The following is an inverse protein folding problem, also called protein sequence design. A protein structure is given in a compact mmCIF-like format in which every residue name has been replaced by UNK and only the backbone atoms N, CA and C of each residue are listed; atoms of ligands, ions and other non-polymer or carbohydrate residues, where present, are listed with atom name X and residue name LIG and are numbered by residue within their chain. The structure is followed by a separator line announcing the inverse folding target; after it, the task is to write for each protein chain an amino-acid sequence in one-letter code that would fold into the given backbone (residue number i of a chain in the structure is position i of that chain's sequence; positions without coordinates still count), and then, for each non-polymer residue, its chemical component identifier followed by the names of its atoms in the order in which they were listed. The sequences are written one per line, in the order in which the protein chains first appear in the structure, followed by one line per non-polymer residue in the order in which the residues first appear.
data_IF_906335098572
#
_entry.id   IF_906335098572
#
_cell.length_a   1.000
_cell.length_b   1.000
_cell.length_c   1.000
_cell.angle_alpha   90.00
_cell.angle_beta   90.00
_cell.angle_gamma   90.00
#
_symmetry.space_group_name_H-M   'P 1'
#
loop_
_entity.id
_entity.type
_entity.pdbx_description
1 polymer ?
#
# COMPACT_ATOMS: atom_id res chain seq x y z
N UNK A 1 1.66 -0.21 -17.56
CA UNK A 1 2.34 -0.03 -16.44
C UNK A 1 2.12 -0.70 -15.21
N UNK A 2 3.65 -0.97 -14.97
CA UNK A 2 3.48 -2.29 -13.54
C UNK A 2 3.74 -1.33 -12.14
N UNK A 3 2.43 -1.61 -10.96
CA UNK A 3 2.51 -1.00 -9.99
C UNK A 3 2.75 -1.85 -8.63
N UNK A 4 3.32 -1.62 -7.83
CA UNK A 4 3.44 -2.61 -6.53
C UNK A 4 2.95 -1.94 -5.48
N UNK A 5 2.25 -2.63 -4.12
CA UNK A 5 1.61 -2.42 -2.95
C UNK A 5 1.93 -3.49 -1.92
N UNK A 6 1.86 -2.92 -0.85
CA UNK A 6 2.44 -3.82 0.33
C UNK A 6 1.41 -3.44 1.57
N UNK A 7 1.01 -5.05 1.86
CA UNK A 7 -0.43 -4.77 3.13
C UNK A 7 0.70 -4.76 4.41
N UNK A 8 0.51 -3.95 5.00
CA UNK A 8 0.67 -4.25 6.78
C UNK A 8 -0.39 -3.96 7.38
N UNK A 9 -0.74 -5.02 7.89
CA UNK A 9 -1.36 -5.68 9.48
C UNK A 9 -1.64 -5.17 10.64
N UNK A 10 -2.51 -4.62 11.46
CA UNK A 10 -2.06 -4.52 12.73
C UNK A 10 -2.77 -4.01 13.49
N UNK A 11 -3.31 -5.07 14.49
CA UNK A 11 -4.51 -4.72 15.33
C UNK A 11 -6.00 -4.54 14.47
N UNK A 12 -6.14 -5.41 13.39
CA UNK A 12 -7.59 -5.32 12.64
C UNK A 12 -7.52 -4.15 11.72
N UNK A 13 -6.32 -3.44 11.47
CA UNK A 13 -5.94 -2.43 10.38
C UNK A 13 -4.87 -2.78 9.52
N UNK A 14 -5.03 -1.76 8.54
CA UNK A 14 -4.49 -1.77 7.25
C UNK A 14 -3.95 -0.65 7.22
N UNK A 15 -2.09 -0.21 6.99
CA UNK A 15 -2.07 1.18 6.89
C UNK A 15 -1.68 1.17 5.54
N UNK A 16 -2.23 2.69 5.15
CA UNK A 16 -2.69 3.26 4.17
C UNK A 16 -1.84 4.64 4.60
N UNK A 17 -1.54 5.12 3.28
CA UNK A 17 -1.12 6.70 3.28
C UNK A 17 -1.91 7.42 2.47
N UNK A 18 -1.66 9.40 2.52
CA UNK A 18 -2.24 9.73 1.43
C UNK A 18 -0.87 10.72 0.78
N UNK A 19 -0.81 10.83 -0.18
CA UNK A 19 0.33 11.49 -0.53
C UNK A 19 0.19 12.78 -0.67
N UNK A 20 0.97 13.83 -0.68
CA UNK A 20 0.70 14.88 -0.46
C UNK A 20 -0.03 15.74 -1.67
N UNK A 21 0.13 14.96 -3.35
CA UNK A 21 -0.63 15.69 -4.34
C UNK A 21 -1.54 14.89 -4.55
N UNK A 22 -2.52 13.92 -3.95
CA UNK A 22 -3.44 13.47 -3.78
C UNK A 22 -4.41 13.79 -2.62
N UNK A 23 -5.55 13.83 -3.26
CA UNK A 23 -6.55 13.44 -2.51
C UNK A 23 -6.86 12.32 -1.55
N UNK A 24 -6.96 11.43 -2.44
CA UNK A 24 -6.78 9.60 -2.25
C UNK A 24 -5.68 9.22 -1.15
N UNK A 25 -5.97 8.36 -0.48
CA UNK A 25 -5.41 7.44 0.20
C UNK A 25 -4.91 6.32 -0.35
N UNK A 26 -3.69 5.86 -0.25
CA UNK A 26 -2.97 4.44 -1.30
C UNK A 26 -2.51 3.04 -0.13
N UNK A 27 -2.08 2.28 -0.86
CA UNK A 27 -1.32 1.73 -0.70
C UNK A 27 -0.21 2.12 -0.43
N UNK A 28 0.76 1.62 0.42
CA UNK A 28 2.39 1.46 0.52
C UNK A 28 2.47 1.32 -0.54
N UNK A 29 3.26 1.63 -1.71
CA UNK A 29 4.00 0.90 -2.94
C UNK A 29 4.19 2.74 -4.05
N UNK A 30 4.26 1.72 -5.64
CA UNK A 30 4.55 2.84 -6.57
C UNK A 30 4.83 1.66 -7.65
N UNK A 31 5.57 2.66 -8.62
CA UNK A 31 5.47 2.22 -9.91
C UNK A 31 6.97 0.95 -9.78
N UNK A 32 6.95 -0.23 -10.43
CA UNK A 32 8.20 -0.95 -10.69
C UNK A 32 9.11 -0.11 -11.90
N UNK A 33 10.15 0.12 -11.45
CA UNK A 33 11.81 0.79 -12.56
C UNK A 33 11.94 -0.12 -13.47
N UNK A 34 12.56 0.28 -14.42
CA UNK A 34 13.24 -0.36 -15.41
C UNK A 34 14.45 -1.31 -14.18
N UNK A 35 14.27 -3.06 -14.80
CA UNK A 35 15.50 -4.07 -14.20
C UNK A 35 14.76 -4.21 -13.08
N UNK A 36 13.88 -3.68 -12.45
CA UNK A 36 13.29 -4.58 -11.22
C UNK A 36 12.63 -5.43 -10.96
N UNK A 37 12.74 -6.50 -10.27
CA UNK A 37 11.34 -7.52 -10.17
C UNK A 37 10.27 -6.74 -9.42
N UNK A 38 8.84 -7.19 -9.21
CA UNK A 38 7.73 -6.66 -8.38
C UNK A 38 8.07 -6.78 -7.05
N UNK A 39 8.98 -7.87 -6.35
CA UNK A 39 9.07 -7.72 -5.12
C UNK A 39 10.48 -6.53 -4.75
N UNK A 40 11.58 -6.41 -5.83
CA UNK A 40 12.32 -5.42 -5.32
C UNK A 40 11.86 -4.07 -5.55
N UNK A 41 10.39 -3.53 -6.29
CA UNK A 41 10.49 -2.63 -6.44
C UNK A 41 9.18 -2.87 -4.95
N UNK A 42 8.87 -3.26 -4.68
CA UNK A 42 7.89 -3.33 -3.66
C UNK A 42 8.61 -3.35 -2.14
N UNK A 43 9.54 -3.43 -2.00
CA UNK A 43 10.70 -3.68 -0.44
C UNK A 43 11.29 -2.16 -0.66
N UNK A 44 11.46 -1.48 -2.35
CA UNK A 44 12.41 -0.03 -2.21
C UNK A 44 11.13 0.70 -1.57
N UNK A 45 10.06 0.84 -2.19
CA UNK A 45 8.70 1.69 -2.32
C UNK A 45 8.71 1.90 -0.61
N UNK A 46 8.38 0.51 0.39
CA UNK A 46 8.54 0.30 1.78
C UNK A 46 9.42 1.10 2.35
N UNK A 47 10.51 1.26 1.79
CA UNK A 47 11.76 2.25 2.46
C UNK A 47 11.61 3.41 2.58
N UNK A 48 11.12 3.48 1.19
CA UNK A 48 10.90 4.94 1.08
C UNK A 48 10.08 5.87 1.48
N UNK A 49 8.97 4.95 1.37
CA UNK A 49 7.48 5.17 2.04
C UNK A 49 7.39 5.70 3.74
N UNK A 50 8.28 4.42 4.58
CA UNK A 50 7.42 4.23 5.88
C UNK A 50 8.59 5.14 5.95
N UNK A 51 9.62 5.33 5.64
CA UNK A 51 10.76 6.01 6.34
C UNK A 51 11.76 5.39 7.26
N UNK A 52 12.84 5.70 7.57
CA UNK A 52 14.32 5.68 8.06
C UNK A 52 14.23 4.97 9.54
N UNK A 53 13.08 5.00 10.18
CA UNK A 53 12.96 4.72 11.84
C UNK A 53 11.60 3.39 11.43
N UNK A 54 11.17 3.10 10.57
CA UNK A 54 10.63 1.67 10.43
C UNK A 54 11.74 0.43 10.15
N UNK A 55 10.92 -0.26 11.26
CA UNK A 55 11.75 -1.45 11.53
C UNK A 55 10.66 -2.61 10.63
N UNK A 56 11.05 -3.40 9.49
CA UNK A 56 10.62 -4.23 9.23
C UNK A 56 11.77 -5.38 8.39
N UNK A 57 11.03 -6.22 8.02
CA UNK A 57 11.95 -7.66 7.40
C UNK A 57 12.12 -7.36 5.93
N UNK A 58 12.66 -7.20 4.87
CA UNK A 58 12.63 -7.60 3.59
C UNK A 58 12.31 -8.59 2.71
N UNK A 59 12.68 -10.02 3.44
CA UNK A 59 12.46 -11.01 3.00
C UNK A 59 10.96 -11.61 3.81
N UNK A 60 9.78 -10.69 4.48
CA UNK A 60 8.95 -10.73 4.71
C UNK A 60 7.35 -10.68 4.01
N UNK A 61 8.30 -10.34 2.65
CA UNK A 61 6.97 -10.20 2.07
C UNK A 61 6.36 -11.21 0.90
N UNK A 62 4.86 -11.45 0.95
CA UNK A 62 4.71 -12.12 -0.47
C UNK A 62 3.88 -12.00 -0.87
N UNK A 63 3.71 -12.15 -2.34
CA UNK A 63 3.00 -11.84 -3.65
C UNK A 63 1.30 -12.30 -3.10
N UNK A 64 0.60 -11.46 -3.01
CA UNK A 64 -1.32 -12.32 -2.27
C UNK A 64 -1.85 -11.85 -3.36
N UNK A 65 -1.72 -11.11 -4.23
CA UNK A 65 -3.04 -10.51 -5.43
C UNK A 65 -2.50 -9.85 -6.61
N UNK A 66 -2.70 -10.15 -7.56
CA UNK A 66 -2.76 -9.62 -8.91
C UNK A 66 -3.64 -9.26 -10.04
N UNK A 67 -3.60 -7.89 -10.51
CA UNK A 67 -4.59 -7.47 -11.30
C UNK A 67 -4.78 -6.68 -11.78
N UNK A 68 -5.41 -6.21 -13.01
CA UNK A 68 -5.51 -4.99 -13.86
C UNK A 68 -6.42 -4.04 -13.74
N UNK A 69 -5.33 -2.85 -13.72
CA UNK A 69 -7.04 -1.82 -13.09
C UNK A 69 -6.58 -0.46 -13.62
N UNK A 70 -7.31 0.89 -13.85
CA UNK A 70 -7.29 1.97 -14.93
C UNK A 70 -6.79 2.80 -13.54
N UNK A 71 -5.71 3.87 -13.68
CA UNK A 71 -5.05 4.64 -12.95
C UNK A 71 -6.32 5.71 -11.84
N UNK A 72 -6.20 5.54 -10.45
CA UNK A 72 -7.25 6.61 -9.92
C UNK A 72 -6.77 8.34 -10.07
N UNK A 73 -5.28 8.26 -11.02
CA UNK A 73 -5.04 10.00 -10.71
C UNK A 73 -5.23 10.49 -11.70
N UNK A 74 -5.53 9.67 -12.81
CA UNK A 74 -5.85 10.09 -14.54
C UNK A 74 -7.01 9.48 -15.18
N UNK A 75 -7.47 8.40 -14.63
CA UNK A 75 -8.84 7.16 -14.83
C UNK A 75 -8.53 6.60 -16.11
N UNK A 76 -7.59 6.80 -16.87
CA UNK A 76 -7.02 6.10 -18.23
C UNK A 76 -6.22 5.17 -18.51
N UNK A 77 -4.94 5.87 -17.45
CA UNK A 77 -3.98 4.93 -17.44
C UNK A 77 -3.90 3.25 -17.20
N UNK A 78 -3.64 2.22 -18.25
CA UNK A 78 -3.94 0.90 -17.71
C UNK A 78 -2.75 0.60 -16.74
N UNK A 79 -3.07 -0.06 -15.23
CA UNK A 79 -1.86 -0.75 -15.14
C UNK A 79 -2.18 -1.92 -14.21
N UNK A 80 -0.83 -2.67 -14.50
CA UNK A 80 -0.95 -4.17 -13.76
C UNK A 80 -0.43 -3.85 -12.54
N UNK A 81 -1.14 -4.56 -11.23
CA UNK A 81 -0.89 -4.31 -9.72
C UNK A 81 -0.43 -5.62 -9.41
N UNK A 82 0.43 -5.62 -8.91
CA UNK A 82 1.36 -6.90 -7.84
C UNK A 82 0.80 -6.13 -6.27
N UNK A 83 -0.08 -7.20 -5.58
CA UNK A 83 -0.37 -6.89 -4.08
C UNK A 83 0.88 -7.81 -3.34
N UNK A 84 1.52 -7.55 -2.40
CA UNK A 84 1.99 -7.86 -1.34
C UNK A 84 1.49 -8.10 0.26
N UNK A 85 1.68 -9.14 0.91
CA UNK A 85 1.68 -9.05 2.35
C UNK A 85 2.97 -8.73 2.67
N UNK A 86 3.10 -8.28 3.80
CA UNK A 86 4.17 -8.55 5.15
C UNK A 86 3.92 -9.69 5.95
N UNK A 87 4.68 -10.25 6.70
CA UNK A 87 3.87 -11.65 6.94
C UNK A 87 4.78 -11.22 8.65
N UNK A 88 5.10 -10.30 9.34
CA UNK A 88 5.56 -9.81 10.42
C UNK A 88 4.90 -8.81 10.80
N UNK A 89 5.36 -7.69 11.96
CA UNK A 89 4.98 -6.63 12.64
C UNK A 89 5.72 -5.72 12.04
N UNK A 90 4.90 -4.81 11.88
CA UNK A 90 5.72 -3.64 11.69
C UNK A 90 6.50 -2.80 12.80
N UNK A 91 7.49 -2.61 13.32
CA UNK A 91 8.11 -1.79 14.41
C UNK A 91 8.38 -0.27 13.94
N UNK A 92 9.16 0.04 15.04
CA UNK A 92 9.63 1.51 14.88
C UNK A 92 8.63 2.70 14.08
N UNK A 93 9.13 3.72 14.26
CA UNK A 93 8.30 4.79 13.59
C UNK A 93 8.26 5.20 12.34
N UNK A 94 6.83 5.41 11.75
CA UNK A 94 6.51 6.04 10.08
C UNK A 94 6.95 7.41 10.56
N UNK A 95 7.36 8.13 9.17
CA UNK A 95 7.96 8.92 9.17
C UNK A 95 7.45 9.91 7.66
N UNK A 96 6.86 10.66 8.24
CA UNK A 96 6.19 11.61 7.01
C UNK A 96 7.49 12.37 5.94
N UNK A 97 7.33 12.61 4.76
CA UNK A 97 8.15 13.53 3.50
C UNK A 97 7.61 14.11 3.28
N UNK A 98 8.32 14.58 1.98
CA UNK A 98 8.05 15.75 0.91
C UNK A 98 7.04 14.73 0.15
N UNK A 99 6.73 13.70 -0.08
CA UNK A 99 5.95 13.13 -1.02
C UNK A 99 4.86 12.81 0.03
N UNK A 100 4.71 12.21 0.92
CA UNK A 100 3.63 11.42 2.08
C UNK A 100 3.13 12.36 3.08
N UNK A 101 2.41 12.83 2.82
CA UNK A 101 2.00 13.74 4.44
C UNK A 101 0.82 13.08 5.25
N UNK A 102 0.39 11.97 5.18
CA UNK A 102 -0.19 11.33 6.88
C UNK A 102 -0.24 9.73 6.00
N UNK A 103 -0.26 9.30 7.41
CA UNK A 103 -0.41 7.86 7.65
C UNK A 103 -1.84 7.46 8.23
N UNK A 104 -2.97 6.47 8.05
CA UNK A 104 -3.40 5.50 8.37
C UNK A 104 -3.67 4.21 8.42
N UNK A 105 -3.93 3.98 10.18
CA UNK A 105 -4.11 2.79 10.55
C UNK A 105 -5.60 2.41 10.19
N UNK A 106 -5.86 1.86 8.72
CA UNK A 106 -7.54 1.75 8.35
C UNK A 106 -8.48 0.85 8.79
N UNK A 107 -9.85 0.48 9.40
CA UNK A 107 -10.81 -0.02 9.46
C UNK A 107 -11.54 0.48 9.01
N UNK A 108 -12.57 -0.37 8.14
CA UNK A 108 -13.88 0.13 7.50
C UNK A 108 -14.68 0.83 8.37
N UNK A 109 -14.71 1.24 9.52
CA UNK A 109 -15.62 2.05 10.17
C UNK A 109 -14.50 3.54 10.96
N UNK A 110 -13.81 3.38 9.92
CA UNK A 110 -12.91 4.91 10.15
C UNK A 110 -13.03 6.19 9.84
N UNK A 111 -14.56 6.22 9.41
CA UNK A 111 -14.77 7.42 9.12
C UNK A 111 -14.61 7.58 6.81
N UNK A 112 -14.89 8.67 6.59
CA UNK A 112 -15.26 9.24 5.38
C UNK A 112 -13.93 9.39 4.34
N UNK A 113 -12.82 8.17 4.62
CA UNK A 113 -11.65 8.63 4.04
C UNK A 113 -12.13 8.71 2.51
N UNK A 114 -10.68 9.42 1.78
CA UNK A 114 -11.48 9.08 0.11
C UNK A 114 -10.00 8.26 -0.36
N UNK A 115 -10.77 6.90 -0.72
CA UNK A 115 -9.50 5.77 -0.78
C UNK A 115 -9.56 5.62 -2.78
N UNK A 116 -7.94 5.36 -2.83
CA UNK A 116 -7.95 5.15 -4.17
C UNK A 116 -8.63 4.04 -4.73
N UNK A 117 -9.01 3.90 -6.10
CA UNK A 117 -9.89 2.86 -6.58
C UNK A 117 -9.12 1.39 -5.67
N UNK A 118 -7.72 1.12 -6.08
CA UNK A 118 -7.25 0.03 -5.64
C UNK A 118 -7.76 -0.44 -4.51
N UNK A 119 -7.59 0.54 -3.62
CA UNK A 119 -8.05 0.06 -1.94
C UNK A 119 -9.34 -0.29 -2.15
N UNK A 120 -10.09 1.05 -2.43
CA UNK A 120 -11.91 0.53 -2.75
C UNK A 120 -12.31 -0.70 -3.05
N UNK A 121 -12.13 -1.07 -4.22
CA UNK A 121 -12.81 -2.45 -5.23
C UNK A 121 -11.67 -3.47 -4.97
N UNK A 122 -10.57 -3.33 -4.93
CA UNK A 122 -9.92 -4.81 -4.76
C UNK A 122 -9.07 -5.10 -3.01
N UNK A 123 -8.08 -4.12 -2.59
CA UNK A 123 -7.57 -4.51 -1.52
C UNK A 123 -8.56 -4.71 0.02
N UNK A 124 -9.06 -3.63 0.21
CA UNK A 124 -10.16 -3.71 1.35
C UNK A 124 -11.52 -4.48 1.66
N UNK A 125 -11.76 -5.14 -0.07
CA UNK A 125 -12.83 -6.09 0.21
C UNK A 125 -12.04 -7.55 -0.05
N UNK A 126 -10.86 -7.75 -0.11
CA UNK A 126 -9.62 -8.82 0.21
C UNK A 126 -9.77 -9.05 1.18
N UNK A 127 -9.34 -8.03 2.48
CA UNK A 127 -8.87 -7.86 3.67
C UNK A 127 -10.39 -8.24 4.77
N UNK A 128 -11.27 -7.90 4.01
CA UNK A 128 -12.74 -8.01 4.80
C UNK A 128 -12.75 -9.49 4.73
N UNK A 129 -13.07 -10.11 3.37
CA UNK A 129 -13.41 -10.88 3.19
C UNK A 129 -12.73 -11.98 3.95
N UNK A 130 -11.58 -11.66 4.07
CA UNK A 130 -10.54 -12.73 5.44
C UNK A 130 -10.60 -12.28 6.67
N UNK A 131 -10.81 -12.05 6.93
CA UNK A 131 -11.08 -10.94 8.33
C UNK A 131 -9.63 -10.72 8.58
N UNK A 132 -9.13 -9.62 8.01
CA UNK A 132 -7.73 -9.09 7.99
C UNK A 132 -8.23 -7.57 8.51
N UNK A 133 -8.93 -7.40 8.49
CA UNK A 133 -9.43 -5.77 9.35
C UNK A 133 -11.09 -5.99 9.48
N UNK A 134 -11.10 -4.91 10.23
CA UNK A 134 -12.94 -4.59 10.53
C UNK A 134 -13.55 -3.58 9.51
#
# INVERSE_FOLDING_TARGET
MEVVGTMFLKNKCLLIDKPRKRLTYQMIGGKVEDGETPLEAAIRECHEELGDKAIFDDNSLDLVMEFDEIATSDGITPIHFYVFRYNGVLEGELSTSLEIEKFLWYQSNAGEEILSNTLKHKVIPYCLERKLIK
#
